data_IF_815179351569
#
_entry.id   IF_815179351569
#
_cell.length_a   1.000
_cell.length_b   1.000
_cell.length_c   1.000
_cell.angle_alpha   90.00
_cell.angle_beta   90.00
_cell.angle_gamma   90.00
#
_symmetry.space_group_name_H-M   'P 1'
#
loop_
_entity.id
_entity.type
_entity.pdbx_description
1 polymer ?
#
# COMPACT_ATOMS: atom_id res chain seq x y z
N UNK A 1 -28.88 -14.08 22.35
CA UNK A 1 -27.80 -14.69 21.94
C UNK A 1 -28.40 -15.16 20.78
N UNK A 2 -28.41 -14.33 19.53
CA UNK A 2 -28.18 -14.69 18.48
C UNK A 2 -28.13 -14.11 17.21
N UNK A 3 -26.88 -13.09 17.19
CA UNK A 3 -26.87 -12.08 16.02
C UNK A 3 -25.22 -12.37 15.93
N UNK A 4 -24.49 -12.86 16.13
CA UNK A 4 -22.67 -13.14 16.47
C UNK A 4 -22.36 -13.96 15.43
N UNK A 5 -22.92 -14.42 14.70
CA UNK A 5 -22.62 -15.83 13.85
C UNK A 5 -22.63 -15.37 12.74
N UNK A 6 -23.07 -14.57 11.89
CA UNK A 6 -22.80 -14.07 10.20
C UNK A 6 -22.29 -13.47 9.54
N UNK A 7 -21.23 -12.57 10.45
CA UNK A 7 -20.30 -11.83 10.12
C UNK A 7 -18.50 -12.33 9.86
N UNK A 8 -18.67 -13.95 9.83
CA UNK A 8 -16.87 -14.18 8.97
C UNK A 8 -16.83 -14.09 7.82
N UNK A 9 -15.63 -12.91 7.37
CA UNK A 9 -15.35 -13.53 6.04
C UNK A 9 -15.71 -12.00 5.33
N UNK A 10 -16.51 -10.62 5.49
CA UNK A 10 -16.66 -9.76 4.99
C UNK A 10 -15.61 -9.05 4.78
N UNK A 11 -14.91 -8.06 3.79
CA UNK A 11 -14.23 -6.83 3.62
C UNK A 11 -14.74 -5.63 4.73
N UNK A 12 -14.02 -5.36 5.49
CA UNK A 12 -14.18 -3.85 6.28
C UNK A 12 -13.39 -3.04 6.67
N UNK A 13 -13.30 -1.80 7.08
CA UNK A 13 -12.84 -0.49 7.61
C UNK A 13 -13.46 0.04 8.81
N UNK A 14 -12.02 -0.35 10.10
CA UNK A 14 -13.40 0.34 11.41
C UNK A 14 -11.87 1.60 11.87
N UNK A 15 -12.92 2.53 12.00
CA UNK A 15 -11.75 4.26 13.00
C UNK A 15 -12.31 3.56 14.59
N UNK A 16 -11.39 4.01 15.06
CA UNK A 16 -10.84 4.41 15.90
C UNK A 16 -10.19 5.88 16.77
N UNK A 17 -10.87 5.98 17.66
CA UNK A 17 -9.99 7.82 18.06
C UNK A 17 -8.89 7.00 19.76
N UNK A 18 -7.99 7.85 19.34
CA UNK A 18 -7.00 7.87 20.18
C UNK A 18 -7.10 9.43 21.07
N UNK A 19 -7.89 9.84 21.71
CA UNK A 19 -8.05 11.13 22.10
C UNK A 19 -8.74 11.88 20.52
N UNK A 20 -8.42 12.90 20.66
CA UNK A 20 -9.12 14.18 19.48
C UNK A 20 -8.12 14.25 18.25
N UNK A 21 -6.55 13.47 18.51
CA UNK A 21 -5.63 14.08 17.61
C UNK A 21 -4.80 13.35 16.96
N UNK A 22 -5.30 11.42 17.21
CA UNK A 22 -4.83 10.63 16.69
C UNK A 22 -6.30 9.99 16.46
N UNK A 23 -5.97 9.45 15.09
CA UNK A 23 -7.05 8.45 14.40
C UNK A 23 -6.22 7.32 14.05
N UNK A 24 -7.02 6.26 14.33
CA UNK A 24 -6.32 4.25 14.42
C UNK A 24 -7.36 3.64 12.94
N UNK A 25 -7.01 3.73 11.70
CA UNK A 25 -7.49 2.87 10.94
C UNK A 25 -7.41 1.48 10.64
N UNK A 26 -8.22 0.52 10.78
CA UNK A 26 -7.73 -0.59 11.13
C UNK A 26 -8.99 -1.36 9.50
N UNK A 27 -8.32 -2.08 8.70
CA UNK A 27 -9.04 -2.39 7.66
C UNK A 27 -8.53 -4.20 8.02
N UNK A 28 -9.51 -5.22 7.33
CA UNK A 28 -9.86 -6.41 7.39
C UNK A 28 -10.33 -6.96 6.15
N UNK A 29 -10.18 -8.08 5.43
CA UNK A 29 -10.69 -9.17 4.86
C UNK A 29 -10.06 -10.70 5.11
N UNK A 30 -10.29 -10.75 5.97
CA UNK A 30 -9.33 -12.10 6.43
C UNK A 30 -9.80 -13.38 5.98
N UNK A 31 -11.10 -13.69 4.74
CA UNK A 31 -11.10 -14.51 3.85
C UNK A 31 -10.19 -14.43 2.72
N UNK A 32 -9.31 -13.32 2.59
CA UNK A 32 -8.12 -13.25 1.72
C UNK A 32 -7.09 -12.82 1.95
N UNK A 33 -6.69 -12.96 3.09
CA UNK A 33 -5.36 -12.58 3.64
C UNK A 33 -5.16 -10.90 3.77
N UNK A 34 -6.25 -10.16 4.02
CA UNK A 34 -6.08 -8.86 3.91
C UNK A 34 -6.64 -7.80 2.44
N UNK A 35 -6.36 -8.88 1.43
CA UNK A 35 -6.51 -8.48 0.00
C UNK A 35 -7.27 -7.42 -0.26
N UNK A 36 -6.51 -6.45 -0.92
CA UNK A 36 -7.50 -4.81 -1.01
C UNK A 36 -8.17 -4.95 -2.32
N UNK A 37 -9.45 -5.68 -2.06
CA UNK A 37 -10.51 -5.45 -3.14
C UNK A 37 -10.76 -4.17 -3.23
N UNK A 38 -11.99 -3.89 -4.12
CA UNK A 38 -12.57 -2.70 -4.53
C UNK A 38 -13.73 -1.83 -3.17
N UNK A 39 -14.46 -3.33 -2.30
CA UNK A 39 -15.20 -3.02 -1.41
C UNK A 39 -14.25 -2.21 -0.73
N UNK A 40 -13.33 -2.59 0.07
CA UNK A 40 -12.19 -2.36 1.35
C UNK A 40 -11.81 -1.16 0.96
N UNK A 41 -11.32 -0.85 -0.53
CA UNK A 41 -10.41 0.02 -0.87
C UNK A 41 -11.56 1.71 -1.03
N UNK A 42 -12.58 1.30 -1.48
CA UNK A 42 -13.84 2.28 -1.60
C UNK A 42 -13.77 2.78 0.21
N UNK A 43 -14.32 1.41 1.36
CA UNK A 43 -14.03 1.95 2.49
C UNK A 43 -13.37 2.69 3.11
N UNK A 44 -11.92 2.65 2.53
CA UNK A 44 -10.85 3.31 3.43
C UNK A 44 -11.34 4.64 3.09
N UNK A 45 -10.67 4.63 1.67
CA UNK A 45 -11.36 6.02 1.26
C UNK A 45 -12.01 6.86 1.89
N UNK A 46 -13.33 6.51 2.07
CA UNK A 46 -14.65 7.21 2.52
C UNK A 46 -14.36 7.05 4.16
N UNK A 47 -13.55 6.65 4.86
CA UNK A 47 -13.08 6.52 5.99
C UNK A 47 -12.01 7.57 6.36
N UNK A 48 -11.35 8.08 5.47
CA UNK A 48 -10.07 9.13 5.34
C UNK A 48 -10.49 10.20 5.11
N UNK A 49 -12.04 10.16 3.78
CA UNK A 49 -12.52 11.40 4.03
C UNK A 49 -13.50 11.86 4.73
N UNK A 50 -14.65 11.47 5.53
CA UNK A 50 -15.12 11.35 6.61
C UNK A 50 -13.91 11.72 8.00
N UNK A 51 -12.57 11.42 8.09
CA UNK A 51 -11.65 11.84 8.89
C UNK A 51 -11.05 13.07 8.73
N UNK A 52 -10.91 13.68 7.76
CA UNK A 52 -10.66 15.03 7.02
C UNK A 52 -11.15 16.43 6.88
N UNK A 53 -12.73 15.90 7.43
CA UNK A 53 -13.66 16.55 7.41
C UNK A 53 -13.33 17.42 9.14
N UNK A 54 -13.69 18.28 9.05
CA UNK A 54 -14.03 19.17 10.63
C UNK A 54 -12.92 19.17 11.05
N UNK A 55 -11.86 19.75 11.37
CA UNK A 55 -10.40 19.44 12.18
C UNK A 55 -9.88 18.39 11.91
N UNK A 56 -9.29 17.75 10.99
CA UNK A 56 -8.28 16.49 10.89
C UNK A 56 -7.99 16.41 12.19
N UNK A 57 -7.75 14.83 12.45
CA UNK A 57 -6.58 14.12 13.44
C UNK A 57 -5.02 14.77 12.90
N UNK A 58 -4.43 15.44 13.20
CA UNK A 58 -3.10 15.67 12.84
C UNK A 58 -1.91 13.90 12.47
N UNK A 59 -2.87 13.03 13.13
CA UNK A 59 -1.89 11.60 12.94
C UNK A 59 -3.13 10.57 12.39
N UNK A 60 -2.73 9.87 11.52
CA UNK A 60 -3.55 8.48 11.32
C UNK A 60 -2.81 6.97 11.04
N UNK A 61 -3.16 6.39 12.04
CA UNK A 61 -2.49 4.68 12.46
C UNK A 61 -2.87 4.12 11.51
N UNK A 62 -2.26 3.54 10.01
CA UNK A 62 -2.91 2.38 9.18
C UNK A 62 -2.69 0.88 9.45
N UNK A 63 -3.30 -0.08 10.17
CA UNK A 63 -3.15 -1.10 10.27
C UNK A 63 -3.91 -2.29 9.76
N UNK A 64 -3.98 -3.42 10.14
CA UNK A 64 -5.01 -4.49 9.49
C UNK A 64 -5.45 -4.33 11.03
N UNK A 65 -6.76 -5.80 11.17
CA UNK A 65 -7.10 -5.64 12.43
C UNK A 65 -6.13 -6.41 13.38
N UNK A 66 -5.02 -6.98 12.98
CA UNK A 66 -3.98 -7.56 13.74
C UNK A 66 -4.16 -8.91 13.52
N UNK A 67 -4.93 -9.47 12.63
CA UNK A 67 -5.01 -10.92 12.35
C UNK A 67 -3.85 -11.47 11.26
N UNK A 68 -3.93 -13.33 11.51
CA UNK A 68 -2.55 -13.58 10.84
C UNK A 68 -1.42 -13.23 10.89
N UNK A 69 -0.36 -13.44 9.80
CA UNK A 69 0.96 -14.15 9.35
C UNK A 69 1.22 -12.40 8.39
N UNK A 70 0.15 -12.12 7.53
CA UNK A 70 0.00 -11.33 6.53
C UNK A 70 -0.54 -10.28 6.68
N UNK A 71 -0.08 -9.14 7.11
CA UNK A 71 -0.68 -7.19 6.66
C UNK A 71 -1.18 -7.01 5.72
N UNK A 72 -1.05 -7.73 4.47
CA UNK A 72 -2.18 -7.72 3.19
C UNK A 72 -0.87 -8.33 2.10
N UNK A 73 -1.90 -9.35 1.31
CA UNK A 73 -1.64 -10.27 0.48
C UNK A 73 -1.93 -9.10 -1.01
N UNK A 74 -1.86 -7.46 -1.15
CA UNK A 74 -2.20 -6.79 -1.83
C UNK A 74 -3.21 -6.65 -2.58
N UNK A 75 -3.36 -6.12 -4.11
CA UNK A 75 -4.50 -6.00 -4.63
C UNK A 75 -5.14 -7.69 -5.12
N UNK A 76 -6.00 -7.48 -4.95
CA UNK A 76 -7.22 -8.70 -5.21
C UNK A 76 -7.16 -9.19 -6.50
N UNK A 77 -6.34 -10.12 -7.02
CA UNK A 77 -6.04 -10.29 -8.45
C UNK A 77 -7.53 -10.86 -9.58
N UNK A 78 -8.16 -11.33 -8.50
CA UNK A 78 -10.21 -11.40 -9.42
C UNK A 78 -10.51 -9.98 -9.95
N UNK A 79 -9.82 -9.05 -9.76
CA UNK A 79 -10.82 -7.76 -10.20
C UNK A 79 -9.60 -7.25 -11.50
N UNK A 80 -8.30 -8.13 -11.76
CA UNK A 80 -7.25 -7.73 -12.56
C UNK A 80 -7.78 -8.78 -14.23
N UNK A 81 -8.62 -9.64 -14.08
CA UNK A 81 -9.39 -10.24 -14.79
C UNK A 81 -10.03 -9.94 -15.65
N UNK A 82 -9.65 -9.64 -17.09
CA UNK A 82 -10.57 -8.93 -18.19
C UNK A 82 -10.22 -7.34 -17.77
N UNK A 83 -9.14 -6.75 -17.33
CA UNK A 83 -8.71 -5.60 -17.32
C UNK A 83 -7.19 -5.66 -17.90
N UNK A 84 -7.28 -4.51 -19.01
CA UNK A 84 -6.45 -4.21 -19.53
C UNK A 84 -5.25 -2.65 -18.84
N UNK A 85 -6.15 -2.13 -18.07
CA UNK A 85 -5.67 -1.05 -17.23
C UNK A 85 -5.77 -1.13 -15.87
N UNK A 86 -5.43 -2.09 -15.02
CA UNK A 86 -5.69 -2.45 -13.55
C UNK A 86 -5.15 -1.27 -13.04
N UNK A 87 -3.82 -0.60 -13.03
CA UNK A 87 -3.67 0.30 -12.70
C UNK A 87 -3.77 1.88 -12.91
N UNK A 88 -4.87 2.09 -14.07
CA UNK A 88 -5.37 3.27 -14.15
C UNK A 88 -5.46 4.32 -13.11
N UNK A 89 -5.73 5.48 -13.63
CA UNK A 89 -5.87 6.28 -12.35
C UNK A 89 -6.86 6.46 -11.54
N UNK A 90 -8.54 5.91 -12.15
CA UNK A 90 -9.66 5.72 -11.61
C UNK A 90 -10.13 4.86 -10.70
N UNK A 91 -9.14 3.47 -10.98
CA UNK A 91 -8.82 2.43 -10.33
C UNK A 91 -9.30 2.60 -8.86
N UNK A 92 -9.89 1.32 -8.04
CA UNK A 92 -9.47 1.71 -6.66
C UNK A 92 -8.52 1.42 -5.94
N UNK A 93 -7.80 0.86 -6.27
CA UNK A 93 -5.89 0.82 -5.56
C UNK A 93 -5.81 2.69 -5.50
N UNK A 94 -5.51 3.03 -7.04
CA UNK A 94 -4.40 4.31 -7.27
C UNK A 94 -5.25 5.22 -6.43
N UNK A 95 -6.88 5.20 -6.49
CA UNK A 95 -7.78 6.31 -5.64
C UNK A 95 -7.44 6.05 -3.94
N UNK A 96 -7.54 4.75 -3.58
CA UNK A 96 -6.98 4.82 -2.59
C UNK A 96 -5.01 5.12 -1.82
N UNK A 97 -4.50 4.90 -2.83
CA UNK A 97 -3.21 5.62 -2.71
C UNK A 97 -2.74 6.90 -2.44
N UNK A 98 -3.91 7.16 -3.66
CA UNK A 98 -3.56 8.68 -3.78
C UNK A 98 -4.33 9.63 -2.82
N UNK A 99 -5.55 9.04 -2.15
CA UNK A 99 -5.91 9.35 -0.71
C UNK A 99 -5.41 9.12 0.50
N UNK A 100 -4.34 8.52 0.67
CA UNK A 100 -3.66 8.17 1.96
C UNK A 100 -2.62 9.40 1.60
N UNK A 101 -1.74 9.13 0.54
CA UNK A 101 -0.96 10.80 0.33
C UNK A 101 -1.54 12.03 0.14
N UNK A 102 -2.98 11.89 -0.34
CA UNK A 102 -3.22 13.30 0.17
C UNK A 102 -3.95 13.94 1.27
N UNK A 103 -3.93 12.68 2.52
CA UNK A 103 -4.55 13.32 3.26
C UNK A 103 -3.81 14.13 4.35
N UNK A 104 -4.69 15.19 5.10
CA UNK A 104 -4.00 16.22 5.04
C UNK A 104 -3.04 15.91 6.50
N UNK A 105 -2.93 15.12 7.51
CA UNK A 105 -2.15 14.95 8.48
C UNK A 105 -1.39 13.63 8.00
N UNK A 106 -0.13 12.90 9.08
CA UNK A 106 0.71 12.22 8.89
C UNK A 106 -0.08 10.95 8.86
N UNK A 107 0.25 9.95 8.38
CA UNK A 107 -0.18 8.18 7.92
C UNK A 107 0.94 7.66 8.21
N UNK A 108 0.95 6.79 9.71
CA UNK A 108 1.92 5.76 9.33
C UNK A 108 1.52 4.64 9.75
N UNK A 109 2.08 3.78 8.18
CA UNK A 109 1.86 2.18 8.18
C UNK A 109 2.29 1.79 9.21
N UNK A 110 1.68 0.56 10.14
CA UNK A 110 1.71 -0.10 11.82
C UNK A 110 1.63 -1.91 10.58
N UNK A 111 2.92 -2.73 10.03
CA UNK A 111 3.09 -3.73 9.79
C UNK A 111 3.21 -4.42 10.48
N UNK A 112 2.31 -5.35 10.67
CA UNK A 112 2.59 -6.48 11.99
C UNK A 112 3.23 -7.80 11.23
N UNK A 113 3.01 -7.91 9.85
CA UNK A 113 3.48 -9.08 8.91
C UNK A 113 3.71 -8.68 7.43
N UNK A 114 3.75 -9.86 6.72
CA UNK A 114 4.10 -9.09 5.42
C UNK A 114 3.30 -8.34 4.70
N UNK A 115 3.59 -7.88 3.79
CA UNK A 115 2.95 -6.95 2.74
C UNK A 115 3.67 -7.33 1.24
N UNK A 116 2.12 -7.29 0.32
CA UNK A 116 2.95 -7.81 -1.19
C UNK A 116 2.20 -7.35 -2.17
N UNK A 117 2.35 -6.95 -3.24
CA UNK A 117 2.24 -6.14 -4.28
C UNK A 117 1.30 -4.40 -3.87
N UNK A 118 0.34 -4.75 -4.22
CA UNK A 118 -0.37 -3.56 -4.21
C UNK A 118 -0.57 -2.88 -2.81
N UNK A 119 0.10 -3.85 -1.60
CA UNK A 119 -0.12 -3.74 0.00
C UNK A 119 1.22 -3.12 0.09
N UNK A 120 2.44 -3.06 -0.66
CA UNK A 120 3.32 -2.69 -0.44
C UNK A 120 3.36 -0.84 -0.70
N UNK A 121 2.92 -0.87 -1.88
CA UNK A 121 2.38 0.49 -2.41
C UNK A 121 1.90 1.45 -1.41
N UNK A 122 0.90 0.37 -0.62
CA UNK A 122 -0.24 1.32 0.47
C UNK A 122 0.52 1.74 1.77
N UNK A 123 1.69 0.81 1.64
CA UNK A 123 3.05 1.11 2.96
C UNK A 123 4.05 2.51 2.65
N UNK A 124 4.44 2.26 1.04
CA UNK A 124 4.93 3.39 0.47
C UNK A 124 4.68 4.47 0.04
N UNK A 125 2.83 4.65 0.36
CA UNK A 125 1.81 5.90 0.62
C UNK A 125 1.91 6.51 1.51
N UNK A 126 2.04 5.65 2.52
CA UNK A 126 1.96 6.46 4.10
C UNK A 126 3.22 6.66 4.12
N UNK A 127 3.01 8.19 4.95
CA UNK A 127 4.30 8.59 5.75
C UNK A 127 5.41 8.40 6.26
N UNK A 128 5.13 7.04 7.02
CA UNK A 128 5.94 6.80 8.08
C UNK A 128 5.71 5.51 8.29
N UNK A 129 6.44 4.11 7.88
CA UNK A 129 6.52 2.90 8.46
C UNK A 129 7.02 2.36 9.98
N UNK A 130 6.30 1.93 10.44
CA UNK A 130 6.70 0.82 11.71
C UNK A 130 6.23 -0.53 10.69
N UNK A 131 7.16 -1.46 11.58
CA UNK A 131 6.95 -2.92 10.96
C UNK A 131 7.74 -3.77 11.83
N UNK A 132 6.94 -4.88 12.21
CA UNK A 132 7.33 -6.49 12.52
C UNK A 132 9.03 -6.76 12.58
N UNK A 133 9.77 -7.34 12.75
CA UNK A 133 11.29 -7.59 12.61
C UNK A 133 10.62 -8.61 11.64
N UNK A 134 10.07 -9.47 11.53
CA UNK A 134 9.56 -10.88 11.20
C UNK A 134 8.66 -10.18 9.29
N UNK A 135 8.45 -8.65 9.27
CA UNK A 135 7.63 -8.41 8.24
C UNK A 135 8.84 -8.56 7.20
N UNK A 136 7.88 -8.68 5.76
CA UNK A 136 8.53 -8.62 4.65
C UNK A 136 7.89 -7.91 3.33
N UNK A 137 8.60 -7.39 2.58
CA UNK A 137 7.74 -6.40 1.79
C UNK A 137 8.14 -7.01 0.32
N UNK A 138 7.32 -7.07 -0.39
CA UNK A 138 7.60 -7.96 -2.12
C UNK A 138 6.94 -7.38 -3.14
N UNK A 139 7.35 -6.44 -4.34
CA UNK A 139 6.40 -5.94 -5.16
C UNK A 139 6.10 -7.68 -6.09
N UNK A 140 5.47 -8.23 -6.00
CA UNK A 140 5.18 -8.99 -7.04
C UNK A 140 4.71 -9.36 -8.48
N UNK A 141 3.91 -7.74 -8.85
CA UNK A 141 3.60 -7.88 -10.14
C UNK A 141 4.17 -8.65 -11.59
N UNK A 142 5.72 -8.63 -11.39
CA UNK A 142 6.56 -9.79 -12.59
C UNK A 142 6.04 -10.59 -12.45
N UNK A 143 5.43 -11.62 -11.35
CA UNK A 143 5.66 -13.28 -11.16
C UNK A 143 4.01 -13.17 -12.08
N UNK A 144 3.47 -12.34 -12.43
CA UNK A 144 2.12 -12.93 -13.16
C UNK A 144 1.81 -11.38 -14.22
N UNK A 145 3.48 -11.27 -15.16
CA UNK A 145 3.39 -10.45 -16.54
C UNK A 145 2.71 -9.36 -16.53
N UNK A 146 2.37 -8.73 -15.13
CA UNK A 146 2.00 -7.10 -15.02
C UNK A 146 3.24 -6.22 -14.50
N UNK A 147 3.33 -5.02 -15.67
CA UNK A 147 4.08 -4.05 -15.37
C UNK A 147 3.58 -3.01 -14.45
N UNK A 148 4.40 -2.18 -13.35
CA UNK A 148 3.94 -1.35 -12.64
C UNK A 148 3.65 -0.11 -12.96
N UNK A 149 2.40 0.44 -12.27
CA UNK A 149 2.46 1.91 -13.11
C UNK A 149 3.45 2.76 -12.27
N UNK A 150 3.64 4.11 -13.78
CA UNK A 150 4.76 4.52 -13.63
C UNK A 150 4.75 5.58 -12.34
N UNK A 151 3.63 5.76 -11.75
CA UNK A 151 2.90 6.68 -10.61
C UNK A 151 3.42 5.85 -9.84
N UNK A 152 3.07 4.40 -9.65
CA UNK A 152 3.65 3.80 -9.06
C UNK A 152 5.09 3.87 -8.30
N UNK A 153 5.98 3.01 -9.51
CA UNK A 153 7.35 3.38 -9.25
C UNK A 153 7.98 4.94 -8.75
N UNK A 154 7.30 5.61 -8.45
CA UNK A 154 8.10 7.39 -9.09
C UNK A 154 7.49 6.99 -7.13
N UNK A 155 6.75 6.50 -6.32
CA UNK A 155 6.50 6.36 -5.02
C UNK A 155 7.36 5.59 -4.35
N UNK A 156 8.34 4.95 -4.72
CA UNK A 156 9.75 3.88 -4.31
C UNK A 156 10.58 4.53 -4.74
N UNK A 157 10.91 5.38 -6.11
CA UNK A 157 11.99 6.20 -6.49
C UNK A 157 12.89 6.71 -5.31
N UNK A 158 11.97 7.70 -4.85
CA UNK A 158 12.44 8.37 -3.49
C UNK A 158 12.86 7.53 -2.46
N UNK A 159 12.39 6.56 -2.35
CA UNK A 159 12.43 5.91 -0.81
C UNK A 159 12.95 4.65 -0.64
N UNK A 160 13.39 4.33 -1.97
CA UNK A 160 14.95 3.00 -1.98
C UNK A 160 15.90 3.64 -2.81
N UNK A 161 17.03 2.88 -2.53
CA UNK A 161 18.76 2.79 -3.57
C UNK A 161 17.93 2.27 -4.70
N UNK A 162 18.26 2.94 -6.25
CA UNK A 162 17.98 2.36 -7.70
C UNK A 162 18.23 1.07 -7.66
N UNK A 163 19.50 0.18 -6.84
CA UNK A 163 19.75 -1.00 -7.10
C UNK A 163 18.76 -1.61 -6.38
N UNK A 164 18.59 -1.61 -5.26
CA UNK A 164 17.12 -2.51 -4.36
C UNK A 164 15.56 -1.84 -4.50
N UNK A 165 15.40 -1.01 -5.69
CA UNK A 165 14.02 -0.86 -5.88
C UNK A 165 14.41 -1.42 -7.16
N UNK A 166 15.45 -2.18 -8.40
CA UNK A 166 15.46 -2.86 -9.58
C UNK A 166 15.62 -4.15 -9.41
N UNK A 167 15.90 -4.64 -7.97
CA UNK A 167 15.87 -6.14 -7.54
C UNK A 167 14.56 -6.35 -6.77
N UNK A 168 13.84 -5.24 -6.26
CA UNK A 168 12.66 -5.97 -5.90
C UNK A 168 11.26 -5.80 -6.91
N UNK A 169 11.03 -5.16 -7.71
CA UNK A 169 10.34 -5.35 -8.74
C UNK A 169 11.05 -6.07 -9.90
N UNK A 170 12.33 -6.61 -10.30
CA UNK A 170 12.36 -7.37 -11.25
C UNK A 170 12.69 -9.03 -10.71
N UNK A 171 13.10 -8.70 -9.98
CA UNK A 171 12.88 -10.37 -8.79
C UNK A 171 12.16 -10.57 -8.22
N UNK A 172 11.17 -9.81 -7.72
CA UNK A 172 9.49 -9.86 -7.30
C UNK A 172 9.87 -10.90 -6.01
N UNK A 173 11.21 -10.85 -5.37
CA UNK A 173 11.81 -11.42 -4.05
C UNK A 173 11.05 -10.40 -3.19
N UNK A 174 11.12 -11.08 -1.44
CA UNK A 174 10.51 -10.52 -0.81
C UNK A 174 11.97 -9.61 0.39
N UNK A 175 11.57 -8.53 0.23
CA UNK A 175 12.83 -7.43 1.38
C UNK A 175 12.11 -7.71 2.54
N UNK A 176 13.10 -8.28 3.02
CA UNK A 176 13.02 -8.52 4.90
C UNK A 176 12.90 -6.94 5.39
N UNK A 177 12.74 -6.81 6.97
CA UNK A 177 12.25 -5.84 7.32
C UNK A 177 13.18 -4.85 7.76
N UNK A 178 14.46 -5.66 8.08
CA UNK A 178 15.70 -5.30 8.86
C UNK A 178 16.52 -4.76 7.42
N UNK A 179 16.50 -5.04 6.34
CA UNK A 179 17.77 -4.51 4.98
C UNK A 179 16.22 -3.24 4.67
N UNK A 180 15.26 -3.40 4.89
CA UNK A 180 14.14 -2.25 4.34
C UNK A 180 14.54 -1.01 5.42
N UNK A 181 14.65 -1.05 6.63
CA UNK A 181 15.01 -0.85 7.90
C UNK A 181 16.19 0.33 7.68
N UNK A 182 17.60 -0.73 7.31
CA UNK A 182 18.86 0.14 6.61
C UNK A 182 18.43 0.92 5.40
N UNK A 183 17.79 0.51 4.78
CA UNK A 183 17.37 1.42 3.22
C UNK A 183 16.49 2.81 4.02
N UNK A 184 15.89 2.99 4.84
CA UNK A 184 15.54 4.10 5.67
C UNK A 184 13.33 3.87 5.07
N UNK A 185 13.56 2.82 4.51
CA UNK A 185 11.70 2.28 4.23
C UNK A 185 11.30 2.32 5.47
N UNK A 186 11.43 1.24 6.41
CA UNK A 186 11.30 1.43 8.12
C UNK A 186 11.88 2.25 9.04
N UNK A 187 11.01 2.87 9.71
CA UNK A 187 11.43 3.80 10.53
C UNK A 187 11.60 3.33 11.65
N UNK A 188 10.80 2.12 12.12
CA UNK A 188 10.75 1.76 13.40
C UNK A 188 10.71 0.12 13.41
N UNK A 189 11.52 -0.72 13.58
CA UNK A 189 11.04 -2.41 14.22
C UNK A 189 10.81 -2.44 15.27
N UNK A 190 9.70 -3.19 15.37
CA UNK A 190 8.86 -3.66 16.50
C UNK A 190 9.07 -4.99 17.19
N UNK A 191 9.42 -5.72 18.16
CA UNK A 191 9.04 -7.31 17.97
C UNK A 191 7.96 -7.53 18.36
N UNK A 192 7.59 -9.22 18.18
CA UNK A 192 6.35 -9.71 17.79
C UNK A 192 5.18 -9.03 18.55
N UNK A 193 3.71 -8.44 17.86
CA UNK A 193 3.29 -7.85 19.05
C UNK A 193 3.22 -6.45 19.56
N UNK A 194 4.12 -5.73 19.37
CA UNK A 194 4.78 -4.94 19.78
C UNK A 194 4.79 -3.26 18.54
N UNK A 195 3.85 -3.88 17.55
CA UNK A 195 4.37 -2.90 16.48
C UNK A 195 2.63 -1.83 16.69
N UNK A 196 1.72 -1.88 17.39
CA UNK A 196 0.67 -1.10 17.75
C UNK A 196 1.16 -0.25 18.48
N UNK A 197 1.95 -0.38 19.38
CA UNK A 197 2.16 -0.31 20.56
C UNK A 197 3.60 1.36 20.04
N UNK A 198 4.32 0.45 19.24
CA UNK A 198 5.47 1.39 19.07
C UNK A 198 5.32 2.38 17.71
N UNK A 199 4.00 2.20 17.09
CA UNK A 199 3.14 3.13 16.09
C UNK A 199 2.41 4.12 16.60
N UNK A 200 1.67 3.87 18.27
CA UNK A 200 1.15 4.70 18.76
C UNK A 200 2.23 5.89 19.42
N UNK A 201 3.36 4.89 19.79
CA UNK A 201 4.42 6.41 20.05
C UNK A 201 4.92 7.07 19.26
N UNK A 202 4.90 6.94 18.07
CA UNK A 202 5.32 7.73 16.92
C UNK A 202 4.07 8.89 16.94
N UNK A 203 3.00 8.48 16.73
CA UNK A 203 1.72 9.05 16.81
C UNK A 203 1.70 10.27 17.64
N UNK A 204 1.79 10.01 19.43
CA UNK A 204 1.69 10.74 20.75
C UNK A 204 3.03 12.22 19.64
N UNK A 205 4.29 11.62 19.51
CA UNK A 205 5.10 12.57 19.27
C UNK A 205 4.76 13.23 18.37
N UNK A 206 4.09 12.63 17.16
CA UNK A 206 3.54 14.01 15.87
C UNK A 206 2.20 14.73 16.50
N UNK A 207 1.44 14.24 17.12
CA UNK A 207 0.18 14.40 17.70
C UNK A 207 0.76 15.82 19.00
N UNK A 208 1.97 15.88 19.36
CA UNK A 208 2.10 17.30 20.34
C UNK A 208 2.54 18.15 19.55
N UNK A 209 2.69 18.39 17.77
CA UNK A 209 2.93 18.99 17.37
C UNK A 209 1.85 19.97 17.01
N UNK A 210 2.19 21.46 16.05
CA UNK A 210 1.13 22.01 15.86
C UNK A 210 0.55 21.56 14.67
N UNK A 211 -0.74 21.26 14.35
CA UNK A 211 -1.07 20.56 13.55
C UNK A 211 -1.15 21.25 12.05
N UNK A 212 -0.94 22.90 11.54
CA UNK A 212 -0.83 23.53 10.34
C UNK A 212 0.72 23.19 10.05
N UNK A 213 1.29 22.82 11.23
CA UNK A 213 2.36 22.75 10.43
C UNK A 213 3.33 21.51 10.27
N UNK A 214 2.61 20.55 10.70
CA UNK A 214 2.59 18.97 10.20
C UNK A 214 1.56 18.93 8.98
N UNK A 215 0.41 19.67 8.77
CA UNK A 215 0.18 19.62 7.08
C UNK A 215 0.57 20.34 5.95
N UNK A 216 1.58 21.36 6.79
CA UNK A 216 2.34 22.10 5.45
C UNK A 216 3.37 21.56 4.99
N UNK A 217 3.99 21.05 6.02
CA UNK A 217 5.29 20.09 6.04
C UNK A 217 5.31 18.91 5.11
N UNK A 218 4.00 18.17 5.34
CA UNK A 218 3.47 17.22 4.50
C UNK A 218 3.11 17.29 3.08
N UNK A 219 2.35 18.50 2.83
CA UNK A 219 1.79 18.93 1.37
C UNK A 219 2.44 19.40 0.57
N UNK A 220 4.02 19.82 1.27
CA UNK A 220 5.06 20.87 0.68
C UNK A 220 6.19 19.49 0.14
N UNK A 221 6.35 18.40 0.81
CA UNK A 221 7.19 16.77 0.79
C UNK A 221 6.47 16.18 -0.10
N UNK A 222 4.97 16.23 -0.66
CA UNK A 222 4.35 15.45 -1.15
C UNK A 222 4.83 16.17 -2.64
N UNK A 223 4.30 17.65 -3.06
CA UNK A 223 4.69 18.20 -4.07
C UNK A 223 5.74 18.09 -4.48
N UNK A 224 7.00 18.54 -3.80
CA UNK A 224 8.51 18.15 -3.77
C UNK A 224 8.74 17.03 -4.81
N UNK A 225 8.35 15.65 -3.87
CA UNK A 225 8.57 14.51 -4.33
C UNK A 225 7.82 14.12 -5.78
N UNK A 226 6.89 14.81 -6.21
CA UNK A 226 5.90 14.81 -7.70
C UNK A 226 6.41 15.97 -8.47
N UNK A 227 7.77 16.60 -8.04
CA UNK A 227 8.09 18.05 -8.88
C UNK A 227 8.93 16.88 -10.24
N UNK A 228 8.83 15.93 -10.60
CA UNK A 228 9.83 15.81 -11.57
C UNK A 228 8.80 15.43 -12.81
N UNK A 229 8.64 16.00 -13.45
CA UNK A 229 8.27 16.14 -15.01
C UNK A 229 8.83 15.04 -16.07
N UNK A 230 8.00 14.10 -16.48
CA UNK A 230 8.23 12.89 -17.78
C UNK A 230 8.20 14.19 -18.83
N UNK A 231 9.07 14.35 -19.52
CA UNK A 231 9.30 14.25 -20.78
C UNK A 231 8.05 13.44 -22.24
N UNK A 232 7.30 14.30 -22.65
CA UNK A 232 5.68 13.78 -23.15
C UNK A 232 6.48 12.43 -23.81
N UNK A 233 7.26 12.61 -24.88
CA UNK A 233 8.04 11.66 -25.86
C UNK A 233 7.94 10.23 -25.11
N UNK A 234 8.77 10.59 -23.81
CA UNK A 234 9.36 9.35 -22.55
C UNK A 234 7.75 8.88 -22.00
N UNK A 235 7.13 9.37 -21.66
CA UNK A 235 5.86 9.26 -20.86
C UNK A 235 4.98 8.39 -21.70
N UNK A 236 4.73 8.67 -23.71
CA UNK A 236 4.12 7.88 -24.79
C UNK A 236 4.81 6.67 -24.76
N UNK A 237 6.56 6.81 -24.66
CA UNK A 237 7.01 5.50 -25.13
C UNK A 237 6.90 4.62 -23.76
N UNK A 238 6.72 5.05 -22.37
CA UNK A 238 6.37 4.20 -21.39
C UNK A 238 5.48 3.33 -21.16
N UNK A 239 3.63 4.78 -21.94
CA UNK A 239 2.73 4.02 -21.87
C UNK A 239 2.33 2.84 -22.64
N UNK A 240 3.22 3.32 -24.35
CA UNK A 240 3.12 1.88 -24.82
C UNK A 240 3.61 0.59 -24.34
N UNK A 241 5.10 0.26 -23.83
CA UNK A 241 5.48 -0.70 -23.02
C UNK A 241 4.66 -1.35 -22.43
N UNK A 242 3.88 -0.53 -21.44
CA UNK A 242 3.15 -1.16 -20.46
C UNK A 242 1.79 -1.41 -21.01
N UNK A 243 1.25 -0.80 -22.18
CA UNK A 243 0.27 -1.46 -23.13
C UNK A 243 0.37 -2.89 -23.57
N UNK A 244 1.72 -2.66 -24.04
CA UNK A 244 2.17 -4.05 -24.72
C UNK A 244 2.08 -5.26 -23.55
N UNK A 245 2.18 -4.71 -22.53
CA UNK A 245 2.39 -6.13 -21.84
C UNK A 245 1.51 -6.46 -21.27
N UNK A 246 0.40 -5.64 -20.93
CA UNK A 246 -1.04 -5.89 -20.52
C UNK A 246 -1.83 -6.45 -21.22
N UNK A 247 -1.47 -6.31 -22.76
CA UNK A 247 -2.08 -6.87 -23.64
C UNK A 247 -1.41 -8.46 -24.19
N UNK A 248 -0.63 -8.71 -23.84
CA UNK A 248 0.49 -9.92 -24.05
C UNK A 248 -0.09 -10.79 -23.88
N UNK A 249 0.19 -11.90 -23.96
CA UNK A 249 -0.33 -13.24 -23.76
C UNK A 249 0.55 -13.69 -22.32
N UNK A 250 1.68 -13.29 -21.88
CA UNK A 250 2.10 -13.60 -20.67
C UNK A 250 1.62 -13.04 -19.17
N UNK A 251 0.61 -11.54 -19.47
CA UNK A 251 -0.14 -11.22 -18.57
C UNK A 251 -1.64 -12.66 -17.86
N UNK A 252 -1.84 -12.78 -19.29
CA UNK A 252 -3.21 -13.86 -19.21
C UNK A 252 -2.64 -14.91 -18.47
N UNK A 253 -1.28 -15.48 -19.04
CA UNK A 253 -0.62 -16.97 -18.51
C UNK A 253 -0.23 -16.26 -17.00
N UNK A 254 0.36 -15.13 -16.47
CA UNK A 254 0.44 -15.25 -15.42
C UNK A 254 -0.80 -15.14 -14.60
N UNK A 255 -2.13 -14.89 -14.52
CA UNK A 255 -3.27 -14.47 -13.92
C UNK A 255 -3.84 -16.00 -14.09
N UNK A 256 -3.61 -17.44 -15.43
CA UNK A 256 -4.40 -18.44 -15.61
C UNK A 256 -3.15 -19.18 -14.33
N UNK A 257 -2.04 -18.91 -14.36
CA UNK A 257 -1.06 -19.62 -13.75
C UNK A 257 -0.99 -19.56 -12.08
N UNK A 258 -1.26 -18.37 -11.68
CA UNK A 258 -1.78 -18.12 -10.24
C UNK A 258 -3.19 -19.01 -9.85
N UNK A 259 -4.11 -18.62 -10.81
CA UNK A 259 -5.54 -19.60 -10.46
C UNK A 259 -5.26 -21.27 -10.10
N UNK A 260 -4.44 -21.70 -11.47
CA UNK A 260 -4.10 -22.66 -11.30
C UNK A 260 -3.36 -23.20 -10.15
N UNK A 261 -2.41 -22.32 -9.59
CA UNK A 261 -1.38 -23.07 -8.67
C UNK A 261 -0.25 -23.61 -9.13
N UNK A 262 0.10 -22.76 -10.51
CA UNK A 262 1.41 -23.60 -10.97
C UNK A 262 2.11 -22.53 -11.64
N UNK A 263 3.86 -23.01 -11.74
CA UNK A 263 4.50 -21.68 -12.28
C UNK A 263 3.92 -21.67 -13.61
N UNK A 264 3.92 -20.31 -14.08
CA UNK A 264 3.68 -19.50 -15.47
C UNK A 264 4.76 -20.07 -16.02
N UNK A 265 4.33 -19.59 -17.90
CA UNK A 265 5.72 -19.89 -18.73
C UNK A 265 5.44 -18.57 -19.55
N UNK A 266 6.90 -18.20 -18.81
CA UNK A 266 6.57 -16.90 -19.78
C UNK A 266 7.65 -16.81 -21.16
N UNK A 267 6.57 -16.04 -22.35
CA UNK A 267 7.71 -15.90 -23.64
C UNK A 267 7.89 -14.72 -24.04
N UNK A 268 7.30 -13.72 -23.81
CA UNK A 268 8.23 -12.67 -23.84
C UNK A 268 7.31 -12.15 -25.34
N UNK A 269 5.63 -12.35 -25.77
CA UNK A 269 4.96 -11.78 -27.05
C UNK A 269 3.77 -12.17 -26.11
#
# INVERSE_FOLDING_TARGET
MSDMTKRKGASNVTVDRVGERIARVRFANPARRHALDAPLLDALVARLDALAEHRPPPVVILSNDGSGDVWSAGHDLRELADDRDPLAYGKPLERALRRVRTYPGAVIAAVSGSAWGGAVDLVMSCDLVVAARDARFAMTPANIGLPYSTSGLLRFYDNLPIHVLKEMFFCAQPLDAERAAHHGLVNRLADAGGVDDAALDIARTIAAKAPLAVYAVKEQLRVLQDARPLPADAFERIAELRRQACEGADFDEGLRAFSERRAPVFRGV
#
